data_IF_294922201854
#
_entry.id   IF_294922201854
#
_cell.length_a   1.000
_cell.length_b   1.000
_cell.length_c   1.000
_cell.angle_alpha   90.00
_cell.angle_beta   90.00
_cell.angle_gamma   90.00
#
_symmetry.space_group_name_H-M   'P 1'
#
loop_
_entity.id
_entity.type
_entity.pdbx_description
1 polymer ?
#
# COMPACT_ATOMS: atom_id res chain seq x y z
N UNK A 1 -30.35 18.75 -0.51
CA UNK A 1 -29.91 17.00 -0.41
C UNK A 1 -28.09 16.62 -1.03
N UNK A 2 -27.23 16.99 -0.42
CA UNK A 2 -25.56 16.71 -1.45
C UNK A 2 -25.96 15.18 -1.06
N UNK A 3 -25.81 14.72 -2.51
CA UNK A 3 -25.57 13.54 -2.49
C UNK A 3 -24.00 12.92 -2.83
N UNK A 4 -23.42 12.82 -1.27
CA UNK A 4 -22.05 12.37 -1.22
C UNK A 4 -22.21 10.87 -2.05
N UNK A 5 -21.33 11.19 -3.19
CA UNK A 5 -20.79 10.61 -4.25
C UNK A 5 -20.03 9.13 -3.77
N UNK A 6 -20.56 8.06 -2.71
CA UNK A 6 -19.82 7.10 -2.22
C UNK A 6 -19.11 6.25 -3.34
N UNK A 7 -17.54 6.08 -3.24
CA UNK A 7 -17.33 5.47 -4.24
C UNK A 7 -17.76 3.85 -4.39
N UNK A 8 -18.12 3.06 -5.18
CA UNK A 8 -19.10 2.00 -5.04
C UNK A 8 -17.64 0.94 -4.79
N UNK A 9 -18.36 0.76 -3.44
CA UNK A 9 -17.88 -0.62 -2.67
C UNK A 9 -18.25 -1.96 -3.52
N UNK A 10 -18.21 -1.81 -4.71
CA UNK A 10 -18.43 -3.30 -5.70
C UNK A 10 -17.21 -3.65 -6.41
N UNK A 11 -16.58 -4.29 -5.75
CA UNK A 11 -16.05 -5.95 -6.19
C UNK A 11 -15.54 -6.67 -5.13
N UNK A 12 -16.54 -7.92 -5.27
CA UNK A 12 -15.92 -9.35 -4.63
C UNK A 12 -14.32 -9.95 -5.46
N UNK A 13 -13.50 -8.38 -5.10
CA UNK A 13 -12.18 -9.04 -5.57
C UNK A 13 -10.95 -8.46 -4.62
N UNK A 14 -10.48 -9.10 -3.18
CA UNK A 14 -9.38 -9.26 -2.26
C UNK A 14 -9.20 -7.90 -2.18
N UNK A 15 -9.59 -7.03 -0.83
CA UNK A 15 -9.07 -6.01 -0.49
C UNK A 15 -7.87 -6.33 -0.19
N UNK A 16 -6.75 -5.19 -0.53
CA UNK A 16 -5.19 -5.09 -0.35
C UNK A 16 -4.89 -5.12 1.55
N UNK A 17 -4.66 -6.33 1.61
CA UNK A 17 -4.02 -6.86 3.02
C UNK A 17 -2.71 -6.68 3.70
N UNK A 18 -2.07 -5.88 4.42
CA UNK A 18 -1.13 -5.27 5.09
C UNK A 18 -0.18 -6.56 5.51
N UNK A 19 0.75 -6.89 4.60
CA UNK A 19 1.67 -8.48 5.38
C UNK A 19 3.17 -8.00 6.15
N UNK A 20 3.26 -6.76 5.51
CA UNK A 20 5.05 -6.62 6.74
C UNK A 20 4.99 -4.92 6.60
N UNK A 21 5.24 -4.42 7.51
CA UNK A 21 6.19 -3.08 7.16
C UNK A 21 7.63 -3.10 7.91
N UNK A 22 8.53 -2.84 7.03
CA UNK A 22 10.19 -2.97 6.84
C UNK A 22 10.65 -1.77 6.71
N UNK A 23 11.86 -1.83 7.48
CA UNK A 23 13.03 -0.94 7.12
C UNK A 23 13.93 -0.91 6.13
N UNK A 24 13.89 -0.20 5.52
CA UNK A 24 14.75 -0.02 4.03
C UNK A 24 15.74 0.66 4.08
N UNK A 25 16.41 0.71 3.43
CA UNK A 25 17.90 1.52 2.69
C UNK A 25 18.26 1.12 1.44
N UNK A 26 18.72 2.16 0.48
CA UNK A 26 19.33 1.85 -0.87
C UNK A 26 18.37 0.69 -1.82
N UNK A 27 16.97 1.08 -1.65
CA UNK A 27 16.38 0.00 -2.46
C UNK A 27 16.64 0.60 -3.86
N UNK A 28 16.43 1.78 -4.74
CA UNK A 28 16.51 2.00 -5.80
C UNK A 28 16.66 3.06 -5.75
N UNK A 29 17.41 3.65 -6.80
CA UNK A 29 17.34 4.85 -7.09
C UNK A 29 15.89 5.81 -7.95
N UNK A 30 15.59 6.38 -6.78
CA UNK A 30 14.45 7.44 -7.28
C UNK A 30 13.82 8.11 -6.42
N UNK A 31 12.60 8.71 -6.27
CA UNK A 31 11.98 9.31 -5.14
C UNK A 31 10.10 8.79 -5.11
N UNK A 32 9.49 8.70 -4.24
CA UNK A 32 7.95 8.62 -4.16
C UNK A 32 7.48 8.89 -3.06
N UNK A 33 6.02 9.25 -3.39
CA UNK A 33 5.22 10.30 -2.21
C UNK A 33 4.65 9.20 -1.28
N UNK A 34 4.80 9.87 -0.03
CA UNK A 34 4.86 8.99 0.91
C UNK A 34 3.25 9.06 1.24
N UNK A 35 2.16 7.85 1.18
CA UNK A 35 1.12 8.17 1.13
C UNK A 35 0.29 8.68 2.50
N UNK A 36 0.74 8.53 3.75
CA UNK A 36 0.51 9.47 4.66
C UNK A 36 0.60 10.63 4.60
N UNK A 37 1.42 11.37 4.60
CA UNK A 37 2.22 12.79 4.61
C UNK A 37 2.42 13.16 3.26
N UNK A 38 2.83 12.63 2.18
CA UNK A 38 2.43 13.75 0.68
C UNK A 38 4.19 13.57 0.73
N UNK A 39 5.03 13.85 1.66
CA UNK A 39 6.50 14.04 1.46
C UNK A 39 6.89 13.15 0.64
N UNK A 40 8.20 13.70 0.28
CA UNK A 40 9.36 13.49 -1.27
C UNK A 40 9.78 12.07 0.11
N UNK A 41 9.90 10.62 -0.66
CA UNK A 41 10.54 9.66 0.03
C UNK A 41 11.92 9.25 -0.94
N UNK A 42 13.18 9.67 -0.60
CA UNK A 42 14.09 9.08 -1.06
C UNK A 42 14.43 7.32 -0.90
N UNK A 43 14.34 6.85 -2.05
CA UNK A 43 14.60 4.90 -2.15
C UNK A 43 15.48 4.47 -1.62
N UNK A 44 16.88 5.34 -2.21
CA UNK A 44 17.96 5.70 -2.13
C UNK A 44 18.10 5.10 -0.27
N UNK A 45 17.91 6.49 -0.09
CA UNK A 45 18.13 6.74 1.77
C UNK A 45 17.04 5.77 2.35
N UNK A 46 17.55 6.16 3.90
CA UNK A 46 16.32 4.95 5.01
C UNK A 46 14.99 5.42 4.70
N UNK A 47 14.24 4.84 4.69
CA UNK A 47 12.86 4.54 4.38
C UNK A 47 11.89 3.74 5.00
N UNK A 48 10.58 3.03 5.33
CA UNK A 48 10.12 2.09 5.60
C UNK A 48 9.05 1.96 4.70
N UNK A 49 8.50 0.96 4.04
CA UNK A 49 8.18 -0.10 3.10
C UNK A 49 7.24 -0.70 4.00
N UNK A 50 6.11 -0.72 3.55
CA UNK A 50 4.55 -1.86 3.54
C UNK A 50 4.16 -2.16 2.37
N UNK A 51 4.40 -3.68 2.65
CA UNK A 51 4.18 -4.52 2.10
C UNK A 51 2.36 -4.92 1.77
N UNK A 52 2.02 -5.07 0.88
CA UNK A 52 0.61 -4.97 0.79
C UNK A 52 0.39 -6.44 -0.36
N UNK A 53 -0.66 -7.39 -0.03
CA UNK A 53 -1.06 -8.47 -0.82
C UNK A 53 -2.22 -8.10 -1.08
N UNK A 54 -2.62 -8.64 -1.92
CA UNK A 54 -4.16 -9.14 -2.57
C UNK A 54 -3.90 -10.53 -3.24
N UNK A 55 -5.58 -11.41 -3.17
CA UNK A 55 -5.23 -12.34 -3.68
C UNK A 55 -6.07 -12.20 -5.21
N UNK A 56 -5.93 -12.50 -6.31
CA UNK A 56 -6.24 -12.59 -7.23
C UNK A 56 -7.26 -13.17 -7.79
N UNK A 57 -8.86 -12.82 -8.36
CA UNK A 57 -9.19 -13.74 -9.16
C UNK A 57 -8.76 -14.92 -9.62
N UNK A 58 -9.46 -16.01 -9.32
CA UNK A 58 -8.36 -17.21 -10.19
C UNK A 58 -8.82 -17.24 -11.66
N UNK A 59 -7.74 -17.16 -12.64
CA UNK A 59 -7.46 -16.84 -14.17
C UNK A 59 -7.04 -18.65 -14.46
N UNK A 60 -8.17 -19.02 -15.17
CA UNK A 60 -7.51 -20.63 -15.51
C UNK A 60 -6.13 -20.46 -16.64
N UNK A 61 -6.05 -19.14 -17.19
CA UNK A 61 -5.01 -18.58 -17.99
C UNK A 61 -3.44 -18.32 -17.04
N UNK A 62 -3.80 -18.10 -15.85
CA UNK A 62 -2.82 -17.50 -15.29
C UNK A 62 -2.32 -18.27 -13.93
N UNK A 63 -0.86 -18.64 -13.62
CA UNK A 63 -0.33 -19.02 -12.61
C UNK A 63 -0.30 -18.28 -11.10
N UNK A 64 -0.60 -16.73 -11.62
CA UNK A 64 -0.59 -16.03 -10.59
C UNK A 64 -1.95 -15.68 -9.70
N UNK A 65 -1.29 -16.42 -8.65
CA UNK A 65 -3.28 -16.02 -7.87
C UNK A 65 -2.68 -15.38 -6.51
N UNK A 66 -1.76 -14.23 -7.04
CA UNK A 66 -1.68 -13.13 -5.98
C UNK A 66 -0.69 -11.86 -6.36
N UNK A 67 -1.65 -10.96 -6.24
CA UNK A 67 -0.62 -9.44 -6.55
C UNK A 67 -0.09 -9.04 -4.84
N UNK A 68 0.75 -7.95 -5.42
CA UNK A 68 1.81 -7.80 -4.19
C UNK A 68 2.20 -6.24 -4.38
N UNK A 69 1.79 -5.53 -3.83
CA UNK A 69 1.92 -3.85 -3.98
C UNK A 69 3.29 -3.46 -3.39
N UNK A 70 4.39 -2.65 -3.05
CA UNK A 70 4.51 -1.84 -2.11
C UNK A 70 4.38 -0.59 -2.34
N UNK A 71 4.63 0.19 -0.69
CA UNK A 71 4.49 1.43 -0.59
C UNK A 71 5.27 1.92 0.26
N UNK A 72 6.09 2.94 -0.03
CA UNK A 72 7.20 3.86 0.65
C UNK A 72 6.79 4.77 1.25
N UNK A 73 7.16 4.57 2.72
CA UNK A 73 7.02 5.89 3.93
C UNK A 73 8.53 6.60 4.17
N UNK A 74 8.22 7.56 4.54
CA UNK A 74 9.21 8.57 4.75
C UNK A 74 10.03 7.60 6.41
N UNK A 75 9.04 7.43 7.34
CA UNK A 75 9.09 7.12 9.15
C UNK A 75 8.24 6.21 8.89
N UNK A 76 8.55 5.14 10.48
CA UNK A 76 7.66 4.44 11.08
C UNK A 76 6.65 4.74 11.12
N UNK A 77 6.83 6.02 11.76
CA UNK A 77 5.09 6.66 12.26
C UNK A 77 4.27 6.62 11.29
N UNK A 78 4.38 7.13 9.64
CA UNK A 78 3.67 7.36 8.93
C UNK A 78 3.32 6.48 8.10
N UNK A 79 4.09 5.11 8.63
CA UNK A 79 3.67 3.55 8.00
C UNK A 79 2.77 3.06 8.94
N UNK A 80 2.99 3.49 10.36
CA UNK A 80 1.75 2.66 10.69
C UNK A 80 0.79 3.46 11.16
N UNK A 81 1.02 4.75 11.15
CA UNK A 81 -0.52 5.41 11.16
C UNK A 81 -1.44 5.29 10.00
N UNK A 82 -0.50 4.74 8.79
CA UNK A 82 -1.83 4.96 7.43
C UNK A 82 -1.87 3.29 7.29
N UNK A 83 -1.30 2.17 8.02
CA UNK A 83 -2.26 0.93 8.21
C UNK A 83 -3.23 0.81 9.16
N UNK A 84 -2.54 1.99 10.35
CA UNK A 84 -3.77 2.00 11.10
C UNK A 84 -5.75 2.40 11.11
N UNK A 85 -5.18 3.54 10.28
CA UNK A 85 -6.15 4.05 9.64
C UNK A 85 -7.36 3.32 8.76
N UNK A 86 -6.22 2.05 7.83
CA UNK A 86 -7.11 1.24 7.18
C UNK A 86 -7.46 0.00 7.87
N UNK A 87 -6.80 -0.33 8.71
CA UNK A 87 -7.99 -1.34 9.46
C UNK A 87 -8.79 -0.71 10.03
N UNK A 88 -9.19 0.38 10.61
CA UNK A 88 -10.22 0.86 10.69
C UNK A 88 -11.08 1.23 10.00
N UNK A 89 -11.26 0.86 8.95
CA UNK A 89 -12.32 1.07 7.89
C UNK A 89 -13.33 -0.39 7.64
#
# INVERSE_FOLDING_TARGET
MVEIRRPSTSAAGAEWTVRQVTPRARWRTGTESCPACGATVELDGAHYQVELDRERPPNPSEKLTRERRLLSFCDESCADEWVVARDAE
#
